data_IF_772710896090
#
_entry.id   IF_772710896090
#
_cell.length_a   1.000
_cell.length_b   1.000
_cell.length_c   1.000
_cell.angle_alpha   90.00
_cell.angle_beta   90.00
_cell.angle_gamma   90.00
#
_symmetry.space_group_name_H-M   'P 1'
#
loop_
_entity.id
_entity.type
_entity.pdbx_description
1 polymer ?
#
# COMPACT_ATOMS: atom_id res chain seq x y z
N UNK A 1 41.14 -11.27 5.91
CA UNK A 1 40.15 -10.87 7.08
C UNK A 1 38.43 -11.50 6.52
N UNK A 2 37.97 -12.38 6.99
CA UNK A 2 37.10 -13.32 6.47
C UNK A 2 35.75 -12.54 6.90
N UNK A 3 34.91 -11.74 5.68
CA UNK A 3 33.73 -10.77 6.49
C UNK A 3 32.30 -11.62 6.26
N UNK A 4 32.13 -11.92 7.23
CA UNK A 4 30.96 -12.26 7.77
C UNK A 4 30.06 -11.11 7.11
N UNK A 5 28.96 -11.92 6.39
CA UNK A 5 27.69 -11.27 6.38
C UNK A 5 26.54 -11.92 6.39
N UNK A 6 25.87 -10.91 7.30
CA UNK A 6 24.29 -11.31 7.51
C UNK A 6 23.41 -10.38 7.80
N UNK A 7 22.06 -11.18 7.67
CA UNK A 7 21.03 -10.24 7.16
C UNK A 7 19.74 -11.03 7.74
N UNK A 8 18.59 -10.32 8.20
CA UNK A 8 17.72 -10.66 8.86
C UNK A 8 16.71 -10.17 7.85
N UNK A 9 15.51 -10.58 7.24
CA UNK A 9 14.49 -10.19 6.67
C UNK A 9 12.76 -10.77 6.88
N UNK A 10 12.43 -10.14 7.41
CA UNK A 10 10.68 -10.45 7.85
C UNK A 10 9.58 -10.45 6.67
N UNK A 11 9.39 -11.60 6.37
CA UNK A 11 8.47 -11.84 5.90
C UNK A 11 6.49 -12.18 6.17
N UNK A 12 5.41 -11.78 5.26
CA UNK A 12 4.50 -12.28 5.92
C UNK A 12 4.16 -13.11 5.13
N UNK A 13 3.83 -14.42 5.43
CA UNK A 13 3.52 -15.71 4.82
C UNK A 13 2.12 -15.92 5.12
N UNK A 14 0.75 -15.73 4.58
CA UNK A 14 -0.68 -15.94 5.38
C UNK A 14 -0.48 -17.04 5.92
N UNK A 15 -0.71 -17.63 7.31
CA UNK A 15 -1.00 -16.71 8.38
C UNK A 15 -0.09 -16.30 9.09
N UNK A 16 1.05 -16.29 9.02
CA UNK A 16 2.15 -16.50 9.87
C UNK A 16 3.29 -15.13 9.34
N UNK A 17 3.74 -14.49 10.29
CA UNK A 17 5.21 -13.58 10.08
C UNK A 17 6.38 -15.21 10.56
N UNK A 18 7.27 -15.10 9.22
CA UNK A 18 8.36 -15.74 9.42
C UNK A 18 9.87 -14.46 9.65
N UNK A 19 10.33 -15.06 10.13
CA UNK A 19 12.00 -14.37 10.18
C UNK A 19 12.82 -15.53 9.41
N UNK A 20 13.58 -15.00 8.67
CA UNK A 20 14.65 -15.14 7.68
C UNK A 20 15.87 -15.21 8.00
N UNK A 21 16.85 -15.58 8.31
CA UNK A 21 18.25 -15.51 8.51
C UNK A 21 19.16 -15.87 7.75
N UNK A 22 19.65 -14.84 7.11
CA UNK A 22 20.64 -15.55 5.67
C UNK A 22 22.16 -14.82 6.82
N UNK A 23 23.51 -16.05 6.71
CA UNK A 23 24.69 -15.49 6.17
C UNK A 23 25.12 -16.02 5.63
N UNK A 24 26.40 -15.14 4.98
CA UNK A 24 27.68 -15.84 4.14
C UNK A 24 28.84 -15.61 4.93
N UNK A 25 30.00 -16.91 4.93
CA UNK A 25 30.91 -17.11 4.97
C UNK A 25 31.67 -17.34 4.06
N UNK A 26 32.39 -16.58 3.20
CA UNK A 26 33.70 -16.94 2.15
C UNK A 26 32.52 -17.25 0.98
N UNK A 27 32.55 -18.73 0.81
CA UNK A 27 31.61 -18.81 -0.23
C UNK A 27 30.73 -19.84 -0.07
N UNK A 28 30.59 -20.09 1.59
CA UNK A 28 29.50 -21.06 2.52
C UNK A 28 28.09 -19.96 2.39
N UNK A 29 27.02 -20.56 1.75
CA UNK A 29 25.72 -19.58 2.72
C UNK A 29 24.98 -20.74 2.98
N UNK A 30 24.31 -19.77 4.14
CA UNK A 30 23.21 -20.46 5.49
C UNK A 30 22.12 -20.06 5.73
N UNK A 31 20.99 -20.21 5.69
CA UNK A 31 19.96 -20.17 6.40
C UNK A 31 19.17 -20.75 7.54
N UNK A 32 18.71 -19.83 8.48
CA UNK A 32 17.53 -20.21 8.93
C UNK A 32 16.31 -19.58 8.97
N UNK A 33 15.56 -20.46 8.87
CA UNK A 33 14.04 -19.91 8.94
C UNK A 33 13.40 -19.79 10.62
N UNK A 34 12.52 -18.96 11.36
CA UNK A 34 11.41 -18.93 12.60
C UNK A 34 10.55 -18.35 12.53
N UNK A 35 9.46 -19.02 13.04
CA UNK A 35 7.74 -18.80 12.99
C UNK A 35 7.94 -17.04 13.85
N UNK A 36 7.43 -16.20 13.82
CA UNK A 36 7.18 -15.16 14.75
C UNK A 36 6.11 -15.04 15.35
N UNK A 37 4.66 -16.18 14.38
CA UNK A 37 3.49 -15.98 14.68
C UNK A 37 2.28 -15.25 13.91
N UNK A 38 1.24 -15.07 14.22
CA UNK A 38 0.48 -14.14 13.73
C UNK A 38 0.01 -12.66 13.75
N UNK A 39 1.08 -12.23 14.50
CA UNK A 39 1.04 -10.87 14.83
C UNK A 39 2.04 -10.11 14.13
N UNK A 40 2.52 -8.93 13.58
CA UNK A 40 3.28 -8.27 13.61
C UNK A 40 4.61 -8.22 14.47
N UNK A 41 5.49 -8.28 14.11
CA UNK A 41 6.50 -8.30 15.07
C UNK A 41 7.08 -6.50 15.15
N UNK A 42 6.76 -6.24 16.69
CA UNK A 42 7.70 -4.90 16.96
C UNK A 42 8.42 -4.73 16.83
N UNK A 43 9.68 -3.63 16.47
CA UNK A 43 10.84 -3.74 16.47
C UNK A 43 11.41 -3.78 17.60
N UNK A 44 11.09 -3.58 18.78
CA UNK A 44 11.78 -4.15 20.32
C UNK A 44 11.74 -5.71 20.34
N UNK A 45 10.85 -6.25 19.62
CA UNK A 45 10.51 -7.78 19.50
C UNK A 45 11.78 -8.63 18.92
N UNK A 46 11.52 -7.66 17.51
CA UNK A 46 12.91 -8.34 16.66
C UNK A 46 14.32 -7.84 17.19
N UNK A 47 14.77 -7.14 18.06
CA UNK A 47 15.78 -6.73 18.84
C UNK A 47 16.41 -7.57 19.57
N UNK A 48 15.08 -8.18 20.32
CA UNK A 48 14.84 -9.12 21.34
C UNK A 48 15.49 -10.57 20.45
N UNK A 49 14.40 -10.63 19.63
CA UNK A 49 14.87 -11.98 19.02
C UNK A 49 16.41 -11.91 18.58
N UNK A 50 16.92 -11.51 17.85
CA UNK A 50 18.19 -11.25 17.06
C UNK A 50 19.30 -11.55 18.07
N UNK A 51 19.59 -11.12 19.59
CA UNK A 51 20.13 -10.93 20.80
C UNK A 51 20.03 -12.46 21.22
N UNK A 52 18.96 -12.91 21.41
CA UNK A 52 18.65 -14.22 22.21
C UNK A 52 18.34 -15.36 21.34
N UNK A 53 17.86 -15.73 20.18
CA UNK A 53 17.64 -16.40 19.18
C UNK A 53 18.85 -16.86 18.27
N UNK A 54 19.57 -15.84 17.98
CA UNK A 54 20.91 -16.09 16.96
C UNK A 54 21.63 -17.61 16.84
N UNK A 55 21.65 -17.94 18.50
CA UNK A 55 22.46 -19.26 18.81
C UNK A 55 21.54 -20.61 18.22
N UNK A 56 20.39 -20.39 18.57
CA UNK A 56 19.43 -21.39 18.51
C UNK A 56 18.84 -21.63 17.68
N UNK A 57 19.30 -20.93 16.28
CA UNK A 57 18.27 -21.17 15.15
C UNK A 57 19.23 -22.18 14.17
N UNK A 58 18.80 -22.87 13.55
CA UNK A 58 18.92 -23.76 12.88
C UNK A 58 19.32 -23.72 12.05
N UNK A 59 20.49 -23.79 11.22
CA UNK A 59 21.48 -23.13 9.75
C UNK A 59 21.03 -24.36 8.80
N UNK A 60 21.01 -24.42 7.91
CA UNK A 60 20.82 -25.08 6.72
C UNK A 60 22.20 -24.21 6.03
N UNK A 61 23.00 -25.62 5.66
CA UNK A 61 23.97 -25.01 4.63
C UNK A 61 23.75 -25.18 2.76
N UNK A 62 23.79 -24.12 2.46
CA UNK A 62 23.02 -24.56 1.18
C UNK A 62 24.66 -24.44 0.10
N UNK A 63 24.99 -25.69 -0.41
CA UNK A 63 26.65 -25.92 -1.23
C UNK A 63 26.88 -25.38 -2.80
N UNK A 64 25.71 -24.73 -3.26
CA UNK A 64 25.47 -24.03 -4.52
C UNK A 64 25.71 -22.63 -4.08
N UNK A 65 27.39 -22.15 -4.09
CA UNK A 65 27.29 -20.36 -4.01
C UNK A 65 27.09 -19.97 -5.71
N UNK A 66 26.55 -20.42 -6.57
CA UNK A 66 26.15 -19.84 -7.63
C UNK A 66 24.70 -18.70 -7.04
N UNK A 67 24.24 -18.62 -6.28
CA UNK A 67 23.38 -17.54 -6.00
C UNK A 67 24.67 -16.49 -4.99
N UNK A 68 25.00 -16.39 -5.43
CA UNK A 68 26.08 -15.03 -4.74
C UNK A 68 24.63 -13.79 -5.54
N UNK A 69 24.13 -13.64 -4.42
CA UNK A 69 23.13 -12.04 -4.98
C UNK A 69 23.62 -11.34 -4.88
N UNK A 70 24.22 -10.64 -5.57
CA UNK A 70 25.01 -9.67 -5.76
C UNK A 70 24.30 -8.44 -5.13
N UNK A 71 24.65 -8.05 -4.21
CA UNK A 71 23.95 -7.17 -3.27
C UNK A 71 23.62 -5.87 -3.95
N UNK A 72 22.29 -6.03 -5.14
CA UNK A 72 21.83 -4.73 -5.90
C UNK A 72 21.91 -3.53 -5.08
N UNK A 73 22.98 -2.22 -4.99
CA UNK A 73 22.48 -1.62 -3.90
C UNK A 73 21.53 -0.61 -4.06
N UNK A 74 20.56 -1.22 -3.91
CA UNK A 74 19.25 -0.29 -3.60
C UNK A 74 19.51 0.49 -2.09
N UNK A 75 19.22 1.87 -2.69
CA UNK A 75 18.98 2.80 -1.88
C UNK A 75 18.40 2.56 -0.39
N UNK A 76 18.95 2.53 1.03
CA UNK A 76 17.65 2.85 1.90
C UNK A 76 16.55 2.78 1.81
N UNK A 77 16.26 4.36 1.74
CA UNK A 77 15.18 5.08 1.31
C UNK A 77 14.22 4.18 0.78
N UNK A 78 14.87 3.76 -1.11
CA UNK A 78 13.95 2.82 -1.97
C UNK A 78 13.82 1.71 -1.56
N UNK A 79 14.36 1.00 -1.04
CA UNK A 79 13.70 -0.28 0.33
C UNK A 79 13.10 -0.28 0.82
N UNK A 80 13.12 0.73 1.94
CA UNK A 80 11.57 1.15 2.90
C UNK A 80 10.47 1.31 2.29
N UNK A 81 10.75 2.39 0.68
CA UNK A 81 9.80 2.38 0.05
C UNK A 81 8.98 1.47 -0.60
N UNK A 82 9.31 0.26 -1.07
CA UNK A 82 9.29 -0.88 -1.45
C UNK A 82 8.48 -2.02 -0.16
N UNK A 83 9.41 -1.92 0.83
CA UNK A 83 8.73 -2.66 2.13
C UNK A 83 7.15 -2.03 2.39
N UNK A 84 7.20 -0.60 2.91
CA UNK A 84 6.22 0.01 2.72
C UNK A 84 4.93 -0.22 1.90
N UNK A 85 5.21 -0.27 0.25
CA UNK A 85 4.64 -0.92 -0.78
C UNK A 85 3.73 -1.96 -0.69
N UNK A 86 4.28 -3.00 -0.34
CA UNK A 86 4.29 -4.32 -0.56
C UNK A 86 2.87 -4.50 1.06
N UNK A 87 3.32 -3.56 1.88
CA UNK A 87 2.37 -3.79 3.36
C UNK A 87 1.66 -3.26 2.77
N UNK A 88 1.51 -1.98 1.98
CA UNK A 88 0.31 -1.21 1.74
C UNK A 88 -0.66 -1.52 1.09
N UNK A 89 -0.15 -3.03 0.16
CA UNK A 89 -0.89 -3.64 -0.59
C UNK A 89 -1.90 -4.71 -0.15
N UNK A 90 -2.35 -4.84 1.04
CA UNK A 90 -2.95 -5.48 1.76
C UNK A 90 -3.90 -4.47 2.67
N UNK A 91 -4.39 -3.21 2.02
CA UNK A 91 -4.99 -2.24 2.55
C UNK A 91 -6.09 -1.90 1.78
N UNK A 92 -7.28 -2.61 1.40
CA UNK A 92 -8.41 -1.76 0.50
C UNK A 92 -9.26 -2.90 0.86
N UNK A 93 -10.21 -2.84 2.20
CA UNK A 93 -11.19 -4.04 2.48
C UNK A 93 -12.32 -3.60 1.51
N UNK A 94 -13.01 -4.36 0.86
CA UNK A 94 -13.80 -4.20 -0.13
C UNK A 94 -14.91 -3.61 -0.25
N UNK A 95 -15.10 -3.29 1.43
CA UNK A 95 -16.00 -2.29 1.55
C UNK A 95 -15.34 -0.29 1.70
N UNK A 96 -13.85 -0.50 1.54
CA UNK A 96 -13.42 1.26 1.63
C UNK A 96 -13.23 0.81 -0.10
N UNK A 97 -13.59 0.44 -1.05
CA UNK A 97 -13.28 0.54 -1.95
C UNK A 97 -14.59 0.46 -2.45
N UNK A 98 -15.68 -0.23 -1.78
CA UNK A 98 -17.22 0.21 -2.16
C UNK A 98 -17.27 1.60 -1.63
N UNK A 99 -17.42 2.05 -0.37
CA UNK A 99 -17.20 3.43 -0.15
C UNK A 99 -16.65 4.70 -0.81
N UNK A 100 -15.84 4.59 -1.41
CA UNK A 100 -15.05 5.12 -2.15
C UNK A 100 -15.38 5.25 -3.77
N UNK A 101 -16.07 4.60 -3.96
CA UNK A 101 -16.43 4.27 -5.71
C UNK A 101 -18.16 4.66 -5.13
N UNK A 102 -18.80 4.51 -4.04
CA UNK A 102 -19.94 5.54 -3.72
C UNK A 102 -19.70 7.02 -3.56
N UNK A 103 -18.82 7.43 -3.06
CA UNK A 103 -18.53 9.00 -2.93
C UNK A 103 -18.28 9.30 -4.57
N UNK A 104 -17.70 8.82 -5.45
CA UNK A 104 -17.45 9.20 -6.88
C UNK A 104 -19.01 9.17 -7.23
N UNK A 105 -19.76 8.45 -7.10
CA UNK A 105 -20.55 8.39 -7.87
C UNK A 105 -21.94 9.64 -7.75
N UNK A 106 -21.90 9.83 -6.16
CA UNK A 106 -22.81 10.51 -5.45
C UNK A 106 -22.27 12.11 -6.16
N UNK A 107 -20.96 12.25 -5.79
CA UNK A 107 -19.95 14.01 -6.21
C UNK A 107 -20.68 14.03 -7.81
N UNK A 108 -20.97 13.07 -9.20
CA UNK A 108 -21.57 13.10 -10.26
C UNK A 108 -22.51 13.43 -10.41
N UNK A 109 -23.40 12.53 -9.91
CA UNK A 109 -24.76 12.64 -9.66
C UNK A 109 -25.52 13.91 -8.95
N UNK A 110 -24.71 14.89 -7.92
CA UNK A 110 -24.92 15.73 -7.14
C UNK A 110 -24.37 17.05 -7.96
N UNK A 111 -23.54 16.78 -9.40
CA UNK A 111 -22.59 18.12 -9.87
C UNK A 111 -24.35 17.90 -11.36
N UNK A 112 -24.54 16.90 -11.68
CA UNK A 112 -25.36 17.05 -12.67
C UNK A 112 -26.58 17.59 -12.52
N UNK A 113 -27.48 17.56 -10.98
CA UNK A 113 -28.21 18.02 -10.71
C UNK A 113 -28.56 19.28 -10.14
N UNK A 114 -27.94 19.95 -9.50
CA UNK A 114 -26.82 21.23 -9.88
C UNK A 114 -27.21 22.48 -11.45
N UNK A 115 -26.40 21.30 -12.53
CA UNK A 115 -26.29 21.55 -13.68
C UNK A 115 -27.65 22.12 -14.43
N UNK A 116 -28.82 20.94 -14.13
CA UNK A 116 -30.03 20.78 -14.64
C UNK A 116 -30.84 21.71 -13.95
N UNK A 117 -30.88 21.92 -12.30
CA UNK A 117 -31.49 22.96 -12.10
C UNK A 117 -31.28 24.17 -12.20
N UNK A 118 -30.00 25.03 -12.25
CA UNK A 118 -29.36 25.80 -13.08
C UNK A 118 -30.20 26.23 -14.50
N UNK A 119 -30.47 25.19 -15.12
CA UNK A 119 -30.58 25.31 -16.69
C UNK A 119 -32.24 25.76 -16.56
N UNK A 120 -32.80 24.90 -16.04
CA UNK A 120 -34.62 25.03 -15.26
C UNK A 120 -34.64 26.50 -15.33
N UNK A 121 -33.65 26.78 -14.40
CA UNK A 121 -34.31 28.50 -13.86
C UNK A 121 -34.11 29.36 -14.54
N UNK A 122 -32.86 29.13 -15.52
CA UNK A 122 -32.64 30.19 -16.22
C UNK A 122 -33.96 30.08 -17.62
N UNK A 123 -33.76 28.93 -17.72
CA UNK A 123 -35.34 28.87 -18.94
C UNK A 123 -36.50 29.54 -18.44
N UNK A 124 -36.50 29.60 -17.25
CA UNK A 124 -38.13 30.19 -16.76
C UNK A 124 -37.93 31.61 -16.57
N UNK A 125 -36.62 32.06 -16.07
CA UNK A 125 -36.56 33.23 -16.11
C UNK A 125 -36.73 34.06 -17.77
N UNK A 126 -36.05 33.21 -18.37
CA UNK A 126 -36.25 33.77 -19.92
C UNK A 126 -37.43 33.98 -20.41
N UNK A 127 -38.09 33.01 -20.14
CA UNK A 127 -39.82 32.74 -21.00
C UNK A 127 -40.55 33.76 -20.40
N UNK A 128 -40.04 34.15 -18.80
CA UNK A 128 -40.99 35.06 -17.89
C UNK A 128 -40.39 36.90 -18.77
N UNK A 129 -39.26 37.45 -18.92
CA UNK A 129 -38.61 37.97 -20.20
C UNK A 129 -39.48 38.25 -21.18
N UNK A 130 -39.81 37.11 -22.20
CA UNK A 130 -39.70 37.22 -23.11
C UNK A 130 -41.63 37.38 -22.99
N UNK A 131 -42.06 36.87 -22.00
CA UNK A 131 -43.68 37.12 -22.28
C UNK A 131 -43.96 38.80 -21.56
N UNK A 132 -42.86 39.27 -20.57
CA UNK A 132 -43.51 40.48 -20.17
C UNK A 132 -42.57 41.68 -21.37
N UNK A 133 -41.96 41.28 -22.09
CA UNK A 133 -41.45 42.31 -23.67
C UNK A 133 -42.73 41.86 -24.11
N UNK A 134 -43.09 40.81 -24.78
CA UNK A 134 -44.71 40.69 -25.69
C UNK A 134 -45.87 41.46 -24.81
N UNK A 135 -46.09 41.87 -23.85
CA UNK A 135 -46.89 41.99 -22.86
C UNK A 135 -46.92 43.49 -22.91
N UNK A 136 -45.47 44.44 -23.01
CA UNK A 136 -45.26 45.59 -23.36
C UNK A 136 -45.43 46.17 -25.05
N UNK A 137 -45.21 45.06 -25.47
CA UNK A 137 -45.42 46.19 -27.14
C UNK A 137 -46.86 45.80 -27.29
N UNK A 138 -47.76 44.78 -26.81
CA UNK A 138 -49.21 44.88 -27.14
C UNK A 138 -49.76 46.06 -26.30
N UNK A 139 -49.63 47.41 -26.01
CA UNK A 139 -49.83 48.66 -25.11
C UNK A 139 -51.29 47.98 -24.80
N UNK A 140 -51.47 49.18 -23.94
CA UNK A 140 -52.92 49.38 -23.24
C UNK A 140 -53.40 50.61 -24.18
#
# INVERSE_FOLDING_TARGET
>A
MDTIKSSLTIVFEPPFYKAIFERSFDSVYEVGQLNLGPAEPKTRDIYHLVNTSWAKIHFFRQADSSLALAPTRINPKRRQRLARKAIAHQLGTKAQRALQKQRESNKVAHQRHLQLSKQAKQAQQFSLRQAKKLAKHKGH
#
